data_IF_398293639306
#
_entry.id   IF_398293639306
#
_cell.length_a   1.000
_cell.length_b   1.000
_cell.length_c   1.000
_cell.angle_alpha   90.00
_cell.angle_beta   90.00
_cell.angle_gamma   90.00
#
_symmetry.space_group_name_H-M   'P 1'
#
loop_
_entity.id
_entity.type
_entity.pdbx_description
1 polymer ?
#
# COMPACT_ATOMS: atom_id res chain seq x y z
N UNK A 1 18.14 4.88 -44.51
CA UNK A 1 18.21 4.95 -42.64
C UNK A 1 17.26 5.47 -41.87
N UNK A 2 16.55 5.07 -41.16
CA UNK A 2 15.92 5.69 -40.56
C UNK A 2 15.41 4.44 -39.07
N UNK A 3 15.98 4.73 -38.18
CA UNK A 3 16.02 3.59 -36.87
C UNK A 3 14.55 4.02 -36.30
N UNK A 4 13.87 2.64 -36.17
CA UNK A 4 12.65 2.63 -35.87
C UNK A 4 12.52 2.56 -34.61
N UNK A 5 12.67 3.71 -33.83
CA UNK A 5 13.31 3.63 -32.08
C UNK A 5 12.35 2.96 -31.18
N UNK A 6 12.70 1.99 -30.73
CA UNK A 6 11.91 1.01 -29.76
C UNK A 6 11.22 2.34 -28.77
N UNK A 7 9.50 1.23 -28.85
CA UNK A 7 8.90 2.18 -28.01
C UNK A 7 9.12 1.84 -26.92
N UNK A 8 9.62 3.31 -25.99
CA UNK A 8 9.86 3.29 -24.53
C UNK A 8 8.96 2.49 -23.44
N UNK A 9 9.25 1.46 -22.84
CA UNK A 9 8.01 0.60 -21.90
C UNK A 9 7.20 1.93 -21.32
N UNK A 10 5.99 1.32 -20.98
CA UNK A 10 5.32 1.99 -20.73
C UNK A 10 5.08 2.32 -19.18
N UNK A 11 5.55 3.47 -18.71
CA UNK A 11 6.08 4.18 -17.16
C UNK A 11 4.84 3.67 -16.31
N UNK A 12 5.66 2.37 -15.50
CA UNK A 12 4.73 1.90 -13.83
C UNK A 12 3.72 2.68 -13.51
N UNK A 13 2.63 2.71 -13.20
CA UNK A 13 1.59 3.76 -12.96
C UNK A 13 2.42 3.63 -11.32
N UNK A 14 2.80 4.61 -10.69
CA UNK A 14 3.65 5.18 -9.37
C UNK A 14 2.23 4.71 -8.47
N UNK A 15 1.95 3.77 -7.69
CA UNK A 15 0.92 3.85 -6.73
C UNK A 15 1.56 4.47 -5.54
N UNK A 16 0.52 5.28 -5.59
CA UNK A 16 1.10 6.47 -4.25
C UNK A 16 1.03 5.16 -2.99
N UNK A 17 1.80 6.05 -1.78
CA UNK A 17 1.94 5.41 -0.81
C UNK A 17 0.74 5.45 -0.09
N UNK A 18 -0.53 4.67 0.76
CA UNK A 18 -0.80 4.29 1.55
C UNK A 18 -0.51 4.92 2.57
N UNK A 19 -1.23 5.68 3.32
CA UNK A 19 -1.05 5.77 4.39
C UNK A 19 -1.31 4.82 5.39
N UNK A 20 -0.59 4.59 6.32
CA UNK A 20 -0.62 3.08 6.88
C UNK A 20 -0.89 3.28 8.30
N UNK A 21 -1.59 3.62 8.83
CA UNK A 21 -2.07 4.33 9.99
C UNK A 21 -3.80 5.16 10.03
N UNK A 22 -4.06 4.53 10.55
CA UNK A 22 -6.03 4.87 10.50
C UNK A 22 -6.14 4.30 12.32
N UNK A 23 -7.95 5.05 12.21
CA UNK A 23 -8.29 5.36 13.59
C UNK A 23 -9.35 3.59 13.47
N UNK A 24 -8.79 2.93 14.79
CA UNK A 24 -9.68 1.52 15.12
C UNK A 24 -10.82 2.13 15.31
N UNK A 25 -12.30 1.47 14.66
CA UNK A 25 -13.68 1.36 14.58
C UNK A 25 -14.06 0.75 16.09
N UNK A 26 -13.05 -0.28 16.70
CA UNK A 26 -13.86 -0.79 18.00
C UNK A 26 -13.17 0.27 19.04
N UNK A 27 -12.01 0.70 18.94
CA UNK A 27 -11.39 1.29 20.44
C UNK A 27 -11.40 3.03 20.73
N UNK A 28 -11.86 3.40 19.55
CA UNK A 28 -11.96 4.66 19.03
C UNK A 28 -10.43 5.75 19.59
N UNK A 29 -9.67 4.76 19.60
CA UNK A 29 -8.17 5.38 19.49
C UNK A 29 -7.76 5.87 18.23
N UNK A 30 -7.34 7.29 18.17
CA UNK A 30 -7.00 7.61 16.41
C UNK A 30 -6.19 7.03 16.02
N UNK A 31 -5.56 6.91 14.99
CA UNK A 31 -3.82 6.29 15.25
C UNK A 31 -3.59 5.66 15.06
N UNK A 32 -4.13 4.12 15.88
CA UNK A 32 -3.57 3.11 16.18
C UNK A 32 -3.61 1.80 15.34
N UNK A 33 -3.90 1.67 14.20
CA UNK A 33 -4.12 0.66 13.12
C UNK A 33 -3.08 0.75 12.53
N UNK A 34 -2.07 -0.35 12.78
CA UNK A 34 -0.80 -0.84 11.91
C UNK A 34 -1.39 -1.76 11.05
N UNK A 35 -0.85 -1.10 9.49
CA UNK A 35 -1.14 -1.97 8.24
C UNK A 35 -0.08 -2.81 7.69
N UNK A 36 -0.07 -3.87 7.37
CA UNK A 36 1.18 -4.90 6.84
C UNK A 36 0.75 -5.43 5.55
N UNK A 37 1.05 -5.20 4.21
CA UNK A 37 0.73 -5.51 2.88
C UNK A 37 1.76 -6.61 2.78
N UNK A 38 1.43 -7.58 2.52
CA UNK A 38 2.12 -8.64 1.73
C UNK A 38 1.66 -9.05 0.24
N UNK A 39 2.48 -8.16 -0.84
CA UNK A 39 1.92 -8.34 -2.29
C UNK A 39 2.33 -9.61 -2.99
N UNK A 40 3.43 -10.64 -1.89
CA UNK A 40 3.62 -11.99 -2.43
C UNK A 40 2.10 -12.82 -2.32
N UNK A 41 1.65 -12.69 -1.33
CA UNK A 41 0.50 -13.78 -0.71
C UNK A 41 -0.94 -12.80 -1.26
N UNK A 42 -1.01 -11.49 -1.60
CA UNK A 42 -1.83 -10.90 -1.57
C UNK A 42 -2.79 -10.48 -0.57
N UNK A 43 -1.85 -10.76 0.95
CA UNK A 43 -2.35 -10.10 2.28
C UNK A 43 -2.59 -9.06 2.52
N UNK A 44 -3.25 -8.39 3.51
CA UNK A 44 -3.30 -7.02 4.33
C UNK A 44 -4.02 -7.66 5.39
N UNK A 45 -2.62 -7.28 6.47
CA UNK A 45 -3.01 -7.36 8.04
C UNK A 45 -3.56 -5.94 8.52
N UNK A 46 -4.29 -5.82 9.61
CA UNK A 46 -4.62 -4.96 10.00
C UNK A 46 -4.89 -5.15 11.69
N UNK A 47 -3.87 -4.34 12.57
CA UNK A 47 -3.25 -4.92 13.98
C UNK A 47 -3.89 -3.04 14.81
N UNK A 48 -4.72 -3.86 15.83
CA UNK A 48 -4.58 -2.57 17.02
C UNK A 48 -4.15 -2.78 18.15
N UNK A 49 -2.86 -2.14 18.37
CA UNK A 49 -1.93 -2.68 19.48
C UNK A 49 -2.75 -2.30 20.68
N UNK A 50 -3.90 -1.99 20.90
CA UNK A 50 -4.61 -1.65 22.45
C UNK A 50 -5.52 -3.17 22.10
N UNK A 51 -5.66 -3.89 21.57
CA UNK A 51 -6.44 -4.93 21.39
C UNK A 51 -5.94 -6.08 21.44
N UNK A 52 -4.49 -6.28 21.96
CA UNK A 52 -4.15 -7.79 21.65
C UNK A 52 -4.22 -8.46 22.83
#
# INVERSE_FOLDING_TARGET
>A
GEEEGAAKPPTRKRMDKLDMVFSCPFCNHGSSVECRIDTKNIIGEANCPNHT
#
